data_IF_612972625966
#
_entry.id   IF_612972625966
#
_cell.length_a   1.000
_cell.length_b   1.000
_cell.length_c   1.000
_cell.angle_alpha   90.00
_cell.angle_beta   90.00
_cell.angle_gamma   90.00
#
_symmetry.space_group_name_H-M   'P 1'
#
loop_
_entity.id
_entity.type
_entity.pdbx_description
1 polymer ?
#
# COMPACT_ATOMS: atom_id res chain seq x y z
N UNK A 1 -51.63 -18.37 14.97
CA UNK A 1 -50.34 -18.43 15.38
C UNK A 1 -49.66 -17.11 14.83
N UNK A 2 -49.37 -15.98 15.52
CA UNK A 2 -49.51 -14.57 15.97
C UNK A 2 -47.45 -14.66 15.33
N UNK A 3 -46.88 -14.70 14.30
CA UNK A 3 -45.45 -14.40 14.29
C UNK A 3 -45.35 -12.98 14.97
N UNK A 4 -44.73 -13.20 16.02
CA UNK A 4 -44.00 -12.44 16.98
C UNK A 4 -42.90 -12.07 16.21
N UNK A 5 -43.25 -10.52 15.27
CA UNK A 5 -42.29 -9.86 14.41
C UNK A 5 -41.13 -8.91 15.07
N UNK A 6 -40.25 -9.27 15.84
CA UNK A 6 -39.09 -9.12 16.66
C UNK A 6 -38.54 -8.57 15.96
N UNK A 7 -38.96 -6.85 16.08
CA UNK A 7 -38.18 -5.73 15.29
C UNK A 7 -36.82 -5.60 15.76
N UNK A 8 -36.01 -5.67 14.95
CA UNK A 8 -34.68 -5.69 14.75
C UNK A 8 -34.24 -4.42 15.47
N UNK A 9 -33.28 -4.52 16.81
CA UNK A 9 -33.44 -3.37 17.57
C UNK A 9 -32.16 -2.19 16.93
N UNK A 10 -31.80 -2.66 15.50
CA UNK A 10 -30.53 -1.92 15.20
C UNK A 10 -31.97 -1.28 13.62
N UNK A 11 -32.30 -1.79 14.01
CA UNK A 11 -33.36 -0.87 12.32
C UNK A 11 -33.50 0.69 12.50
N UNK A 12 -33.91 1.15 13.39
CA UNK A 12 -33.70 2.67 13.52
C UNK A 12 -31.95 3.04 13.34
N UNK A 13 -31.01 2.36 13.87
CA UNK A 13 -30.24 3.29 13.42
C UNK A 13 -29.54 2.65 12.21
N UNK A 14 -29.62 1.28 11.68
CA UNK A 14 -29.49 1.80 10.15
C UNK A 14 -29.79 2.80 9.28
N UNK A 15 -30.79 3.28 9.50
CA UNK A 15 -31.85 4.59 8.60
C UNK A 15 -31.06 5.68 9.07
N UNK A 16 -30.52 5.98 10.85
CA UNK A 16 -29.70 6.90 11.22
C UNK A 16 -28.37 7.12 10.12
N UNK A 17 -27.73 5.55 10.13
CA UNK A 17 -26.31 5.90 9.64
C UNK A 17 -26.48 6.32 8.30
N UNK A 18 -27.50 5.93 7.07
CA UNK A 18 -27.25 6.05 6.29
C UNK A 18 -27.71 7.65 5.78
N UNK A 19 -28.48 8.10 6.51
CA UNK A 19 -29.00 9.62 6.79
C UNK A 19 -27.49 10.78 7.18
N UNK A 20 -27.35 10.54 8.20
CA UNK A 20 -25.56 10.66 8.73
C UNK A 20 -24.94 11.18 7.87
N UNK A 21 -24.77 9.93 6.92
CA UNK A 21 -23.33 9.64 6.07
C UNK A 21 -23.39 10.47 4.43
N UNK A 22 -25.02 10.21 4.01
CA UNK A 22 -25.72 11.16 3.46
C UNK A 22 -25.86 12.95 3.64
N UNK A 23 -25.35 13.25 4.54
CA UNK A 23 -25.90 14.46 5.46
C UNK A 23 -26.90 15.25 5.47
N UNK A 24 -27.98 14.23 5.19
CA UNK A 24 -29.49 14.50 5.77
C UNK A 24 -30.05 14.38 7.06
N UNK A 25 -31.15 15.41 7.19
CA UNK A 25 -31.71 15.21 8.12
C UNK A 25 -32.04 13.48 9.31
N UNK A 26 -31.00 13.08 9.97
CA UNK A 26 -31.27 12.09 11.08
C UNK A 26 -32.51 12.34 12.16
N UNK A 27 -33.38 11.76 12.27
CA UNK A 27 -34.54 11.45 12.97
C UNK A 27 -34.04 11.23 14.94
N UNK A 28 -32.61 11.46 14.96
CA UNK A 28 -32.38 11.12 16.14
C UNK A 28 -31.03 11.92 15.72
N UNK A 29 -30.47 12.46 17.87
CA UNK A 29 -29.38 13.50 17.94
C UNK A 29 -28.04 12.31 17.26
N UNK A 30 -27.09 13.10 17.40
CA UNK A 30 -25.62 12.56 16.78
C UNK A 30 -25.32 11.77 17.99
N UNK A 31 -25.08 12.35 18.71
CA UNK A 31 -25.08 11.75 20.73
C UNK A 31 -25.46 10.33 20.85
N UNK A 32 -27.00 10.17 20.48
CA UNK A 32 -27.19 8.94 20.77
C UNK A 32 -27.28 7.48 19.39
N UNK A 33 -26.51 8.75 18.40
CA UNK A 33 -26.46 6.97 17.46
C UNK A 33 -25.08 7.02 18.22
N UNK A 34 -23.84 7.69 18.18
CA UNK A 34 -22.25 7.69 18.59
C UNK A 34 -22.85 6.78 19.87
N UNK A 35 -23.48 6.98 20.78
CA UNK A 35 -23.66 6.10 22.15
C UNK A 35 -24.05 4.36 21.73
N UNK A 36 -24.74 4.31 20.77
CA UNK A 36 -25.12 3.23 20.19
C UNK A 36 -24.15 2.46 19.34
N UNK A 37 -23.60 3.22 18.33
CA UNK A 37 -22.52 3.03 17.72
C UNK A 37 -21.13 2.25 18.93
N UNK A 38 -20.84 2.96 19.85
CA UNK A 38 -19.92 2.20 20.76
C UNK A 38 -20.16 0.86 21.11
N UNK A 39 -21.97 0.42 21.40
CA UNK A 39 -21.91 -0.81 21.84
C UNK A 39 -22.17 -1.66 20.31
N UNK A 40 -22.63 -1.50 19.06
CA UNK A 40 -22.97 -2.47 18.58
C UNK A 40 -22.09 -2.76 17.26
N UNK A 41 -21.07 -3.54 17.04
CA UNK A 41 -20.44 -4.25 15.89
C UNK A 41 -20.88 -3.78 14.53
N UNK A 42 -22.09 -4.39 14.48
CA UNK A 42 -23.26 -4.52 13.21
C UNK A 42 -23.21 -3.37 12.56
N UNK A 43 -23.85 -2.00 13.47
CA UNK A 43 -23.62 -0.81 13.02
C UNK A 43 -22.49 -0.11 12.87
N UNK A 44 -21.39 -0.01 13.25
CA UNK A 44 -20.06 0.34 13.27
C UNK A 44 -19.59 -0.26 11.96
N UNK A 45 -20.08 -1.83 11.41
CA UNK A 45 -19.26 -1.94 10.21
C UNK A 45 -20.29 -1.20 9.03
N UNK A 46 -21.40 -1.07 9.33
CA UNK A 46 -22.33 -0.48 8.25
C UNK A 46 -22.10 0.70 8.26
N UNK A 47 -21.65 1.64 9.15
CA UNK A 47 -20.95 2.86 8.95
C UNK A 47 -20.03 2.90 8.43
N UNK A 48 -18.71 1.96 8.40
CA UNK A 48 -17.83 2.14 7.65
C UNK A 48 -17.78 1.62 5.91
N UNK A 49 -18.30 1.06 5.96
CA UNK A 49 -19.29 0.55 4.59
C UNK A 49 -19.69 2.05 3.43
N UNK A 50 -20.68 2.54 4.52
CA UNK A 50 -21.27 3.73 4.15
C UNK A 50 -20.13 4.95 3.56
N UNK A 51 -19.22 5.18 4.52
CA UNK A 51 -17.85 6.30 4.75
C UNK A 51 -17.28 5.98 3.18
N UNK A 52 -16.82 4.45 2.86
CA UNK A 52 -16.36 4.02 1.46
C UNK A 52 -17.12 4.55 0.48
N UNK A 53 -18.83 4.03 0.37
CA UNK A 53 -19.43 4.48 -0.55
C UNK A 53 -19.28 5.91 -0.75
N UNK A 54 -19.25 6.45 0.34
CA UNK A 54 -19.42 8.07 -0.11
C UNK A 54 -18.76 8.57 -0.28
N UNK A 55 -17.15 8.11 -0.25
CA UNK A 55 -15.97 8.23 -0.55
C UNK A 55 -15.74 8.17 -2.03
N UNK A 56 -16.12 6.96 -2.96
CA UNK A 56 -16.62 7.23 -3.72
C UNK A 56 -17.49 8.05 -4.55
N UNK A 57 -18.71 7.85 -4.06
CA UNK A 57 -19.83 9.28 -5.07
C UNK A 57 -19.08 10.44 -4.75
N UNK A 58 -18.61 11.09 -3.55
CA UNK A 58 -18.05 12.23 -4.11
C UNK A 58 -16.73 12.62 -4.40
N UNK A 59 -16.03 11.30 -5.09
CA UNK A 59 -14.82 11.59 -5.78
C UNK A 59 -15.44 11.79 -6.89
N UNK A 60 -16.65 10.80 -7.63
CA UNK A 60 -17.31 10.93 -8.89
C UNK A 60 -17.90 12.20 -9.17
N UNK A 61 -18.68 12.79 -8.02
CA UNK A 61 -18.93 14.11 -8.62
C UNK A 61 -18.15 15.51 -8.27
N UNK A 62 -17.15 15.09 -7.74
CA UNK A 62 -15.85 15.79 -7.60
C UNK A 62 -15.02 15.70 -8.94
N UNK A 63 -14.97 14.66 -9.67
CA UNK A 63 -14.52 14.25 -11.22
C UNK A 63 -15.54 14.70 -12.21
N UNK A 64 -16.73 14.87 -12.00
CA UNK A 64 -17.75 15.68 -12.76
C UNK A 64 -17.93 16.82 -12.85
N UNK A 65 -17.10 18.06 -11.87
CA UNK A 65 -16.94 19.10 -12.06
C UNK A 65 -15.74 19.68 -12.56
N UNK A 66 -16.15 21.02 -13.86
CA UNK A 66 -15.29 21.12 -15.06
C UNK A 66 -13.95 21.91 -14.60
N UNK A 67 -14.44 22.20 -13.37
CA UNK A 67 -12.88 22.88 -12.66
C UNK A 67 -11.88 21.42 -12.36
N UNK A 68 -12.71 20.48 -11.80
CA UNK A 68 -11.21 18.82 -11.68
C UNK A 68 -11.13 18.56 -12.96
N UNK A 69 -12.03 18.32 -14.03
CA UNK A 69 -11.62 17.83 -15.26
C UNK A 69 -10.25 19.02 -15.91
N UNK A 70 -10.12 20.13 -15.80
CA UNK A 70 -9.23 21.21 -16.31
C UNK A 70 -7.87 20.86 -15.36
N UNK A 71 -8.26 20.93 -14.23
CA UNK A 71 -7.20 20.63 -13.00
C UNK A 71 -6.26 19.21 -13.49
N UNK A 72 -7.21 18.24 -13.44
CA UNK A 72 -6.54 16.85 -13.96
C UNK A 72 -5.88 17.15 -15.62
N UNK A 73 -6.70 17.59 -16.74
CA UNK A 73 -5.99 17.59 -17.52
C UNK A 73 -4.05 18.67 -17.62
N UNK A 74 -4.42 19.69 -16.83
CA UNK A 74 -3.44 20.72 -16.95
C UNK A 74 -2.23 19.53 -15.69
N UNK A 75 -2.55 18.87 -14.75
CA UNK A 75 -1.76 17.90 -14.47
C UNK A 75 -1.09 16.79 -15.19
N UNK A 76 -2.01 16.15 -15.89
CA UNK A 76 -1.34 15.28 -17.23
C UNK A 76 -0.75 16.04 -17.95
N UNK A 77 -1.08 17.45 -18.75
CA UNK A 77 -0.52 17.82 -19.30
C UNK A 77 1.55 18.12 -18.78
N UNK A 78 1.55 18.50 -17.91
CA UNK A 78 2.91 18.62 -17.24
C UNK A 78 3.55 17.43 -16.81
N UNK A 79 2.72 16.17 -16.80
CA UNK A 79 3.15 14.68 -17.07
C UNK A 79 3.77 14.58 -18.42
N UNK A 80 2.69 14.31 -19.54
CA UNK A 80 2.52 14.17 -20.69
C UNK A 80 4.34 14.44 -21.72
N UNK A 81 4.99 15.42 -20.58
CA UNK A 81 6.11 15.55 -21.70
C UNK A 81 7.81 15.52 -20.66
N UNK A 82 7.43 15.08 -19.36
CA UNK A 82 8.98 14.47 -18.64
C UNK A 82 8.81 12.75 -19.30
N UNK A 83 9.60 12.62 -20.24
CA UNK A 83 10.35 11.45 -20.66
C UNK A 83 10.99 10.91 -19.51
N UNK A 84 10.60 10.06 -18.34
CA UNK A 84 11.33 9.22 -17.20
C UNK A 84 12.46 8.83 -18.11
N UNK A 85 13.69 9.44 -17.07
CA UNK A 85 15.15 9.49 -17.93
C UNK A 85 15.20 7.59 -17.92
N UNK A 86 15.01 7.12 -19.55
CA UNK A 86 15.79 5.84 -19.87
C UNK A 86 17.12 5.34 -20.09
N UNK A 87 17.85 5.32 -19.31
CA UNK A 87 19.38 4.83 -19.46
C UNK A 87 19.41 4.37 -21.49
N UNK A 88 20.26 5.72 -21.96
CA UNK A 88 20.43 5.23 -23.29
C UNK A 88 20.91 4.12 -23.73
N UNK A 89 21.50 3.60 -23.00
CA UNK A 89 21.71 1.92 -23.26
C UNK A 89 21.38 1.19 -21.51
N UNK A 90 20.97 0.15 -21.70
CA UNK A 90 19.97 -0.99 -20.93
C UNK A 90 21.01 -1.40 -20.54
N UNK A 91 21.56 -1.57 -19.05
CA UNK A 91 22.24 -2.23 -18.39
C UNK A 91 22.84 -4.04 -18.76
N UNK A 92 23.97 -4.35 -19.42
CA UNK A 92 24.56 -5.80 -19.90
C UNK A 92 23.86 -6.84 -19.07
N UNK A 93 24.08 -7.82 -19.53
CA UNK A 93 23.97 -8.98 -18.41
C UNK A 93 25.13 -9.36 -17.46
N UNK A 94 26.22 -8.64 -17.96
CA UNK A 94 27.36 -8.77 -16.96
C UNK A 94 27.39 -7.52 -16.12
N UNK A 95 26.79 -6.40 -16.22
CA UNK A 95 26.84 -5.34 -15.34
C UNK A 95 25.56 -5.82 -14.17
N UNK A 96 24.47 -6.14 -14.88
CA UNK A 96 23.51 -6.87 -13.78
C UNK A 96 23.94 -7.65 -13.08
N UNK A 97 24.53 -8.67 -13.21
CA UNK A 97 25.48 -9.75 -12.58
C UNK A 97 26.28 -9.33 -11.64
N UNK A 98 27.36 -8.49 -11.63
CA UNK A 98 28.08 -7.79 -11.32
C UNK A 98 27.24 -7.07 -9.92
N UNK A 99 25.94 -6.23 -10.45
CA UNK A 99 25.52 -5.58 -9.11
C UNK A 99 24.58 -6.11 -8.24
N UNK A 100 24.45 -7.24 -8.95
CA UNK A 100 23.71 -8.46 -7.88
C UNK A 100 24.52 -8.73 -7.01
N UNK A 101 25.52 -9.22 -7.02
CA UNK A 101 26.38 -9.18 -5.81
C UNK A 101 26.39 -8.00 -5.15
N UNK A 102 26.89 -7.47 -5.46
CA UNK A 102 27.20 -5.53 -4.86
C UNK A 102 25.33 -5.63 -3.75
N UNK A 103 24.41 -5.48 -4.72
CA UNK A 103 22.94 -5.48 -3.61
C UNK A 103 22.80 -6.50 -3.33
N UNK A 104 23.34 -8.14 -3.37
CA UNK A 104 23.18 -8.87 -2.42
C UNK A 104 24.04 -8.86 -0.67
N UNK A 105 25.30 -8.07 -1.26
CA UNK A 105 25.63 -8.11 -0.47
C UNK A 105 25.38 -6.72 0.91
N UNK A 106 25.40 -5.42 0.08
CA UNK A 106 24.38 -4.38 0.75
C UNK A 106 22.91 -4.81 1.41
N UNK A 107 22.20 -5.68 1.21
CA UNK A 107 20.93 -6.28 1.88
C UNK A 107 21.49 -7.31 3.21
N UNK A 108 22.53 -7.94 2.72
CA UNK A 108 22.98 -8.56 3.76
C UNK A 108 23.79 -7.79 5.22
N UNK A 109 24.10 -6.82 4.92
CA UNK A 109 25.18 -5.37 5.88
C UNK A 109 23.64 -4.88 6.61
N UNK A 110 22.44 -4.38 5.61
CA UNK A 110 21.77 -3.37 6.04
C UNK A 110 20.29 -4.32 6.71
N UNK A 111 20.30 -5.32 6.13
CA UNK A 111 19.12 -6.23 6.45
C UNK A 111 17.83 -5.51 5.76
N UNK A 112 16.79 -5.30 6.35
CA UNK A 112 15.22 -5.85 5.45
C UNK A 112 15.51 -3.89 5.52
N UNK A 113 14.76 -4.13 4.18
CA UNK A 113 14.44 -2.74 3.51
C UNK A 113 13.93 -2.35 2.82
N UNK A 114 12.93 -1.16 2.66
CA UNK A 114 11.85 -0.58 1.49
C UNK A 114 12.28 -0.86 0.19
N UNK A 115 11.27 -1.18 -0.60
CA UNK A 115 11.40 -1.70 -2.05
C UNK A 115 11.77 -0.01 -2.57
N UNK A 116 11.29 0.57 -1.80
CA UNK A 116 11.52 1.90 -3.05
C UNK A 116 12.65 2.61 -2.81
N UNK A 117 13.38 2.51 -1.42
CA UNK A 117 14.47 2.63 -1.09
C UNK A 117 15.77 1.97 -1.97
N UNK A 118 15.38 0.93 -2.12
CA UNK A 118 16.63 0.15 -2.77
C UNK A 118 17.89 0.92 -3.51
N UNK A 119 17.08 1.37 -4.41
CA UNK A 119 18.37 2.24 -4.90
C UNK A 119 19.52 2.98 -4.37
N UNK A 120 18.76 4.09 -3.47
CA UNK A 120 19.43 4.64 -2.67
C UNK A 120 20.16 4.13 -1.25
N UNK A 121 19.80 3.12 -0.70
CA UNK A 121 20.42 2.28 0.07
C UNK A 121 21.36 1.13 -0.66
N UNK A 122 21.12 0.96 -1.92
CA UNK A 122 22.37 0.60 -2.49
C UNK A 122 23.28 1.25 -3.28
N UNK A 123 23.59 2.65 -3.07
CA UNK A 123 23.76 3.85 -4.05
C UNK A 123 23.87 3.60 -5.57
N UNK A 124 23.19 2.94 -6.14
CA UNK A 124 22.07 2.57 -7.19
C UNK A 124 21.77 3.65 -8.15
N UNK A 125 22.26 3.33 -9.76
CA UNK A 125 20.59 3.65 -10.43
C UNK A 125 19.16 2.90 -10.27
N UNK A 126 18.75 4.35 -10.58
CA UNK A 126 17.35 3.10 -10.24
C UNK A 126 16.81 1.80 -11.77
N UNK A 127 17.23 2.27 -12.67
CA UNK A 127 17.12 1.00 -13.56
C UNK A 127 17.65 0.22 -13.27
N UNK A 128 19.24 0.33 -13.04
CA UNK A 128 20.32 -0.91 -12.63
C UNK A 128 19.70 -1.89 -11.44
N UNK A 129 19.67 -0.89 -10.47
CA UNK A 129 18.48 -1.79 -9.08
C UNK A 129 17.89 -2.09 -9.70
N UNK A 130 16.68 -1.85 -10.37
CA UNK A 130 15.13 -2.61 -10.60
C UNK A 130 15.73 -4.01 -11.51
N UNK A 131 16.74 -3.71 -12.59
CA UNK A 131 17.02 -4.90 -13.23
C UNK A 131 18.03 -6.06 -12.29
N UNK A 132 18.86 -5.36 -11.18
CA UNK A 132 19.56 -6.48 -9.99
C UNK A 132 18.59 -6.83 -9.07
N UNK A 133 17.44 -6.31 -8.86
CA UNK A 133 16.67 -7.08 -8.27
C UNK A 133 15.94 -8.03 -9.18
N UNK A 134 15.48 -7.61 -10.01
CA UNK A 134 14.69 -8.71 -10.64
C UNK A 134 15.56 -10.15 -11.01
N UNK A 135 16.93 -10.03 -10.58
CA UNK A 135 17.87 -11.22 -11.12
C UNK A 135 17.72 -11.89 -10.04
N UNK A 136 17.87 -11.46 -8.52
CA UNK A 136 18.15 -11.80 -7.11
C UNK A 136 16.55 -12.55 -7.05
N UNK A 137 15.59 -11.88 -7.36
CA UNK A 137 14.23 -12.56 -7.51
C UNK A 137 14.49 -13.94 -8.30
N UNK A 138 14.81 -13.92 -9.80
CA UNK A 138 14.66 -14.63 -10.37
C UNK A 138 15.52 -16.43 -9.82
N UNK A 139 17.11 -15.82 -9.23
CA UNK A 139 17.39 -16.64 -8.62
C UNK A 139 16.97 -16.93 -6.85
N UNK A 140 15.65 -16.59 -6.67
CA UNK A 140 15.13 -16.67 -5.35
C UNK A 140 16.00 -16.59 -3.86
N UNK A 141 16.96 -15.52 -4.12
CA UNK A 141 17.92 -15.02 -3.19
C UNK A 141 16.79 -14.00 -2.30
N UNK A 142 15.87 -13.34 -2.36
CA UNK A 142 15.25 -12.27 -2.20
C UNK A 142 13.48 -12.94 -1.16
N UNK A 143 13.38 -12.44 -0.04
CA UNK A 143 11.82 -12.74 0.36
C UNK A 143 11.31 -10.90 0.22
N UNK A 144 10.02 -10.85 -0.36
CA UNK A 144 9.58 -9.52 -0.68
C UNK A 144 8.03 -9.76 0.59
N UNK A 145 8.54 -9.25 1.52
CA UNK A 145 6.66 -8.84 2.35
C UNK A 145 5.74 -8.07 1.85
N UNK A 146 4.85 -8.31 1.00
CA UNK A 146 3.37 -7.82 0.36
C UNK A 146 2.40 -7.13 1.42
N UNK A 147 2.28 -7.54 2.61
CA UNK A 147 1.11 -7.14 3.66
C UNK A 147 1.54 -5.90 4.01
N UNK A 148 2.96 -5.73 4.06
CA UNK A 148 3.90 -3.79 3.78
C UNK A 148 3.22 -3.31 2.92
N UNK A 149 2.98 -1.94 3.12
CA UNK A 149 2.91 -0.64 1.81
C UNK A 149 3.54 0.15 2.60
N UNK A 150 4.80 0.84 1.86
CA UNK A 150 5.40 -0.07 0.86
C UNK A 150 5.91 -1.41 1.13
N UNK A 151 5.83 -2.36 0.14
CA UNK A 151 6.45 -3.94 0.42
C UNK A 151 8.43 -3.74 1.12
N UNK A 152 8.33 -4.94 1.72
CA UNK A 152 9.75 -4.59 2.25
C UNK A 152 10.89 -5.94 1.91
N UNK A 153 11.80 -5.91 1.19
CA UNK A 153 12.74 -7.03 0.99
C UNK A 153 13.46 -6.69 1.86
N UNK A 154 14.17 -8.53 1.82
CA UNK A 154 15.38 -8.85 2.67
C UNK A 154 15.64 -9.97 1.61
N UNK A 155 16.97 -10.57 2.15
CA UNK A 155 17.68 -11.66 1.77
C UNK A 155 16.99 -12.89 2.45
N UNK A 156 16.88 -14.06 2.09
CA UNK A 156 16.32 -15.13 2.56
C UNK A 156 17.11 -15.64 3.38
N UNK A 157 16.33 -16.40 4.31
CA UNK A 157 17.56 -16.82 5.92
C UNK A 157 18.74 -17.31 5.13
N UNK A 158 18.38 -18.39 4.31
CA UNK A 158 19.55 -19.22 3.75
C UNK A 158 20.35 -18.26 3.15
N UNK A 159 20.37 -17.28 2.32
CA UNK A 159 21.07 -16.32 1.75
C UNK A 159 21.76 -15.41 3.12
N UNK A 160 21.28 -15.20 4.05
CA UNK A 160 21.88 -13.98 5.24
C UNK A 160 22.76 -14.79 5.69
N UNK A 161 22.11 -16.44 6.04
CA UNK A 161 22.98 -17.27 6.60
C UNK A 161 24.64 -17.42 6.05
N UNK A 162 24.51 -17.27 4.32
CA UNK A 162 25.87 -17.57 3.52
C UNK A 162 26.56 -16.29 3.66
N UNK A 163 26.13 -15.15 4.02
CA UNK A 163 26.47 -13.61 4.04
C UNK A 163 27.53 -13.70 5.48
N UNK A 164 26.61 -14.05 6.68
CA UNK A 164 27.16 -14.03 7.57
C UNK A 164 28.36 -14.81 7.50
N UNK A 165 28.60 -15.95 6.98
CA UNK A 165 29.72 -16.94 6.56
C UNK A 165 30.62 -16.80 6.09
N UNK A 166 30.01 -15.68 4.74
CA UNK A 166 31.57 -15.28 3.55
C UNK A 166 32.15 -13.68 4.58
N UNK A 167 31.28 -13.34 5.48
CA UNK A 167 31.69 -11.69 5.92
C UNK A 167 32.40 -12.08 7.65
N UNK A 168 32.14 -13.60 7.96
CA UNK A 168 32.80 -13.92 9.59
C UNK A 168 31.86 -13.27 10.51
N UNK A 169 30.87 -12.88 10.30
CA UNK A 169 29.96 -11.93 11.02
C UNK A 169 28.93 -13.08 12.22
N UNK A 170 29.48 -14.21 12.50
CA UNK A 170 28.66 -15.70 12.94
C UNK A 170 28.48 -15.06 14.48
N UNK A 171 28.77 -13.90 14.76
CA UNK A 171 28.15 -13.90 16.32
C UNK A 171 27.20 -13.32 16.80
N UNK A 172 26.20 -13.05 15.57
CA UNK A 172 25.00 -12.62 15.36
C UNK A 172 23.51 -12.74 15.46
N UNK A 173 23.29 -14.62 15.81
CA UNK A 173 22.41 -15.05 15.77
C UNK A 173 22.21 -16.25 17.09
N UNK A 174 22.53 -15.48 18.50
CA UNK A 174 21.77 -15.84 19.66
C UNK A 174 20.38 -14.79 19.96
#
# INVERSE_FOLDING_TARGET
MKKNNKKNPCEKYELAITNYALGEEMGMSKEELYEHLATCKKCQQDLKEWSSAIGILRAEVYDAKPESKNKRAELLSKIKGQAVPHPKVPPTWNTVGKAAGEMWKCLGEKGPTVLTNLPQVCAMDFWLAASTYGWLLREQKLKVDQSKFPPIIQLTPDEQNRYFEETGQIEKMQ
#
